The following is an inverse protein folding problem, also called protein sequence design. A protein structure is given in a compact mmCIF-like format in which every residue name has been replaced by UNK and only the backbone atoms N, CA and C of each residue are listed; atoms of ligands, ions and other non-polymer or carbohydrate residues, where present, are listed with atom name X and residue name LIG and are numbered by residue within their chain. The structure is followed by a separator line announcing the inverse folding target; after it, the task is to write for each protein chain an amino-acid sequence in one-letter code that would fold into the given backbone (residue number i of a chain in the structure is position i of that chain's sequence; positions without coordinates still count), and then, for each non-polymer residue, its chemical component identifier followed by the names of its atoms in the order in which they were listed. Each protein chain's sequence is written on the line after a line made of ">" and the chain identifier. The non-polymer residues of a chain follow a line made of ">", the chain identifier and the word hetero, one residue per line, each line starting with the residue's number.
data_IF_257537415320
#
_entry.id   IF_257537415320
#
_cell.length_a   1.000
_cell.length_b   1.000
_cell.length_c   1.000
_cell.angle_alpha   90.00
_cell.angle_beta   90.00
_cell.angle_gamma   90.00
#
_symmetry.space_group_name_H-M   'P 1'
#
loop_
_entity.id
_entity.type
_entity.pdbx_description
1 polymer ?
#
# COMPACT_ATOMS: atom_id res chain seq x y z
N UNK A 1 -1.71 -40.65 3.45
CA UNK A 1 -0.91 -38.95 3.42
C UNK A 1 -1.70 -38.48 2.40
N UNK A 2 -2.17 -39.09 1.10
CA UNK A 2 -2.78 -39.17 0.33
C UNK A 2 -4.65 -38.23 1.21
N UNK A 3 -5.20 -39.19 2.15
CA UNK A 3 -6.57 -38.39 2.24
C UNK A 3 -6.12 -37.49 3.32
N UNK A 4 -5.18 -37.06 3.84
CA UNK A 4 -5.29 -36.42 5.40
C UNK A 4 -5.21 -35.05 4.62
N UNK A 5 -4.44 -34.73 2.84
CA UNK A 5 -4.56 -33.77 2.28
C UNK A 5 -5.73 -33.25 1.54
N UNK A 6 -6.59 -33.91 1.43
CA UNK A 6 -8.05 -33.84 0.77
C UNK A 6 -9.18 -33.38 2.18
N UNK A 7 -9.29 -33.94 3.57
CA UNK A 7 -9.26 -33.02 4.70
C UNK A 7 -9.07 -31.67 4.99
N UNK A 8 -7.62 -31.71 4.96
CA UNK A 8 -7.11 -30.24 5.22
C UNK A 8 -7.37 -28.89 3.80
N UNK A 9 -7.99 -29.58 2.93
CA UNK A 9 -8.64 -29.15 1.39
C UNK A 9 -9.85 -28.44 2.31
N UNK A 10 -10.46 -29.55 2.31
CA UNK A 10 -12.22 -29.02 2.89
C UNK A 10 -12.37 -28.38 3.58
N UNK A 11 -11.46 -28.40 4.84
CA UNK A 11 -11.32 -28.05 6.03
C UNK A 11 -11.20 -26.84 5.74
N UNK A 12 -10.30 -26.17 5.14
CA UNK A 12 -10.43 -24.86 4.15
C UNK A 12 -10.82 -24.26 3.84
N UNK A 13 -11.93 -24.78 2.89
CA UNK A 13 -13.18 -24.73 1.81
C UNK A 13 -14.09 -24.03 2.72
N UNK A 14 -14.25 -24.84 3.98
CA UNK A 14 -15.48 -24.95 5.13
C UNK A 14 -15.60 -23.79 5.66
N UNK A 15 -13.41 -23.31 6.28
CA UNK A 15 -13.56 -22.22 7.11
C UNK A 15 -13.76 -20.90 6.29
N UNK A 16 -12.99 -20.85 5.03
CA UNK A 16 -13.28 -19.98 3.98
C UNK A 16 -14.99 -19.77 3.63
N UNK A 17 -15.76 -20.26 3.32
CA UNK A 17 -17.59 -20.63 3.50
C UNK A 17 -17.80 -19.58 4.35
N UNK A 18 -17.66 -20.04 5.48
CA UNK A 18 -18.14 -19.50 7.08
C UNK A 18 -17.43 -18.38 7.33
N UNK A 19 -16.49 -17.78 7.07
CA UNK A 19 -15.63 -16.17 7.13
C UNK A 19 -16.49 -15.85 6.06
N UNK A 20 -16.56 -16.02 4.80
CA UNK A 20 -17.44 -15.76 4.09
C UNK A 20 -18.73 -14.88 4.41
N UNK A 21 -19.58 -15.99 5.22
CA UNK A 21 -20.87 -15.69 5.57
C UNK A 21 -20.94 -14.73 6.29
N UNK A 22 -20.12 -14.92 7.63
CA UNK A 22 -19.92 -13.62 9.02
C UNK A 22 -19.39 -12.43 8.38
N UNK A 23 -18.59 -12.37 7.75
CA UNK A 23 -17.90 -11.03 6.80
C UNK A 23 -19.48 -10.39 6.32
N UNK A 24 -20.05 -11.21 5.14
CA UNK A 24 -21.68 -10.45 4.83
C UNK A 24 -22.50 -10.29 6.06
N UNK A 25 -22.56 -10.82 7.32
CA UNK A 25 -23.29 -11.07 7.99
C UNK A 25 -23.24 -9.33 8.90
N UNK A 26 -21.92 -9.48 9.37
CA UNK A 26 -21.43 -8.00 9.80
C UNK A 26 -21.35 -6.92 8.86
N UNK A 27 -21.02 -6.76 7.80
CA UNK A 27 -21.66 -5.52 6.78
C UNK A 27 -22.79 -5.12 6.66
N UNK A 28 -24.09 -6.08 7.17
CA UNK A 28 -25.27 -5.96 6.74
C UNK A 28 -25.37 -4.92 8.13
N UNK A 29 -24.95 -5.47 9.53
CA UNK A 29 -25.10 -4.55 10.57
C UNK A 29 -24.52 -3.52 10.66
N UNK A 30 -23.38 -3.04 10.23
CA UNK A 30 -22.42 -1.78 9.90
C UNK A 30 -23.55 -0.71 9.08
N UNK A 31 -23.80 -1.45 8.12
CA UNK A 31 -24.94 -0.19 7.35
C UNK A 31 -26.39 -0.32 7.65
N UNK A 32 -26.83 -1.06 8.75
CA UNK A 32 -27.84 -0.85 9.33
C UNK A 32 -27.65 0.28 10.77
N UNK A 33 -26.43 0.12 11.41
CA UNK A 33 -26.47 1.52 12.14
C UNK A 33 -26.06 2.55 11.74
N UNK A 34 -25.14 2.76 10.83
CA UNK A 34 -24.98 3.76 10.01
C UNK A 34 -26.45 4.34 8.85
N UNK A 35 -27.07 3.36 8.52
CA UNK A 35 -28.79 4.27 8.57
C UNK A 35 -29.26 4.82 9.52
N UNK A 36 -29.06 4.43 10.65
CA UNK A 36 -29.47 5.18 11.81
C UNK A 36 -29.04 6.29 12.08
N UNK A 37 -27.91 6.65 12.00
CA UNK A 37 -27.09 7.98 11.91
C UNK A 37 -27.30 8.85 10.78
N UNK A 38 -27.40 8.08 9.33
CA UNK A 38 -28.12 8.88 8.55
C UNK A 38 -29.46 9.27 8.80
N UNK A 39 -30.45 8.51 8.81
CA UNK A 39 -31.53 9.41 9.58
C UNK A 39 -31.66 10.20 10.40
N UNK A 40 -30.80 10.47 11.49
CA UNK A 40 -30.60 11.54 12.64
C UNK A 40 -30.26 12.68 11.55
N UNK A 41 -29.43 12.90 11.33
CA UNK A 41 -28.76 13.76 10.27
C UNK A 41 -29.38 14.48 9.50
N UNK A 42 -30.49 13.18 8.47
CA UNK A 42 -31.33 13.84 7.67
C UNK A 42 -32.78 14.67 8.31
N UNK A 43 -33.27 13.88 9.42
CA UNK A 43 -33.68 14.45 10.13
C UNK A 43 -33.32 15.92 11.05
N UNK A 44 -32.17 15.95 10.95
CA UNK A 44 -31.64 17.94 11.21
C UNK A 44 -31.39 18.66 10.12
N UNK A 45 -31.74 18.15 8.70
CA UNK A 45 -31.43 18.96 8.05
C UNK A 45 -33.19 19.14 7.09
N UNK A 46 -34.01 18.22 7.57
CA UNK A 46 -35.07 19.20 6.72
C UNK A 46 -35.34 19.18 5.79
N UNK A 47 -34.38 18.69 4.59
CA UNK A 47 -34.39 18.78 3.34
C UNK A 47 -35.57 17.90 2.65
N UNK A 48 -35.57 18.58 1.07
CA UNK A 48 -36.84 18.18 0.51
C UNK A 48 -35.58 18.20 -1.23
N UNK A 49 -35.46 16.87 -1.85
CA UNK A 49 -35.77 15.86 -1.03
C UNK A 49 -34.69 15.44 -0.04
N UNK A 50 -35.24 14.28 0.71
CA UNK A 50 -34.40 13.82 1.61
C UNK A 50 -32.96 13.25 1.63
N UNK A 51 -32.07 14.41 2.34
CA UNK A 51 -30.55 14.28 2.62
C UNK A 51 -29.96 14.91 3.67
N UNK A 52 -28.55 14.77 3.73
CA UNK A 52 -27.58 15.48 4.82
C UNK A 52 -27.26 16.69 4.12
N UNK A 53 -27.79 17.92 4.43
CA UNK A 53 -27.13 19.51 4.02
C UNK A 53 -25.73 19.07 4.43
N UNK A 54 -25.29 20.12 3.96
CA UNK A 54 -23.62 20.52 3.77
C UNK A 54 -23.23 20.89 4.57
N UNK A 55 -23.70 22.01 5.63
CA UNK A 55 -23.37 22.38 6.87
C UNK A 55 -24.18 21.71 8.52
N UNK A 56 -24.75 20.48 7.99
CA UNK A 56 -25.07 19.74 8.29
C UNK A 56 -23.94 18.46 8.89
N UNK A 57 -23.20 18.34 7.31
CA UNK A 57 -22.43 17.12 7.19
C UNK A 57 -21.34 18.16 8.78
N UNK A 58 -20.81 19.20 7.88
CA UNK A 58 -19.71 19.83 8.68
C UNK A 58 -19.57 19.72 10.10
N UNK A 59 -20.91 20.29 11.12
CA UNK A 59 -20.73 20.04 12.14
C UNK A 59 -21.04 19.23 12.83
N UNK A 60 -21.20 17.96 11.45
CA UNK A 60 -21.07 16.17 11.81
C UNK A 60 -19.36 16.04 11.86
N UNK A 61 -18.61 16.26 11.13
CA UNK A 61 -17.53 16.12 10.97
C UNK A 61 -16.54 17.04 11.44
N UNK A 62 -17.21 18.36 11.89
CA UNK A 62 -15.75 19.35 12.39
C UNK A 62 -14.68 19.61 11.95
N UNK A 63 -14.69 19.22 10.34
CA UNK A 63 -13.64 19.57 9.72
C UNK A 63 -13.32 20.70 9.30
N UNK A 64 -12.67 21.61 9.28
CA UNK A 64 -12.44 23.15 8.68
C UNK A 64 -12.48 23.25 7.71
N UNK A 65 -12.83 24.30 6.70
CA UNK A 65 -12.65 25.02 5.83
C UNK A 65 -13.00 24.28 4.67
N UNK A 66 -11.95 24.34 3.45
CA UNK A 66 -11.81 23.89 2.59
C UNK A 66 -11.93 22.72 2.20
N UNK A 67 -11.10 22.14 3.13
CA UNK A 67 -10.77 20.27 3.69
C UNK A 67 -12.27 19.74 3.65
N UNK A 68 -13.24 20.39 4.31
CA UNK A 68 -14.34 19.67 4.72
C UNK A 68 -15.52 19.82 3.64
N UNK A 69 -15.11 20.65 2.69
CA UNK A 69 -16.04 21.19 1.14
C UNK A 69 -15.55 20.17 0.56
N UNK A 70 -14.42 19.92 0.56
CA UNK A 70 -14.04 18.51 -0.45
C UNK A 70 -14.28 17.57 -0.09
N UNK A 71 -14.03 16.82 1.02
CA UNK A 71 -14.32 15.49 1.68
C UNK A 71 -16.20 15.24 1.57
N UNK A 72 -17.30 16.83 1.22
CA UNK A 72 -18.40 16.44 1.13
C UNK A 72 -18.73 16.24 -0.15
N UNK A 73 -17.98 16.88 -1.03
CA UNK A 73 -17.97 17.08 -2.62
C UNK A 73 -17.64 16.03 -2.90
N UNK A 74 -16.43 15.30 -2.49
CA UNK A 74 -16.13 13.88 -3.17
C UNK A 74 -16.98 12.62 -2.47
N UNK A 75 -17.89 12.98 -1.72
CA UNK A 75 -18.67 12.28 -1.22
C UNK A 75 -20.30 12.20 -1.73
N UNK A 76 -20.77 13.52 -2.34
CA UNK A 76 -21.94 13.71 -3.27
C UNK A 76 -21.66 12.78 -4.50
N UNK A 77 -21.97 11.61 -4.77
CA UNK A 77 -21.70 11.38 -6.43
C UNK A 77 -22.88 11.86 -7.28
N UNK A 78 -23.89 12.37 -6.89
CA UNK A 78 -25.32 12.95 -7.65
C UNK A 78 -24.76 14.37 -7.85
N UNK A 79 -23.74 14.91 -7.07
CA UNK A 79 -23.49 16.69 -7.50
C UNK A 79 -24.59 17.48 -7.13
N UNK A 80 -25.55 16.90 -6.52
CA UNK A 80 -26.88 17.88 -6.01
C UNK A 80 -26.74 18.39 -4.53
N UNK A 81 -25.87 18.66 -4.08
CA UNK A 81 -25.11 19.30 -2.81
C UNK A 81 -25.98 18.83 -1.74
N UNK A 82 -26.01 17.26 -1.59
CA UNK A 82 -27.03 17.20 -0.76
C UNK A 82 -26.48 15.43 -0.66
N UNK A 83 -26.25 14.85 0.53
CA UNK A 83 -26.01 13.64 1.07
C UNK A 83 -26.97 12.83 0.89
N UNK A 84 -27.42 11.78 0.12
CA UNK A 84 -28.13 10.89 0.14
C UNK A 84 -27.75 9.48 1.13
N UNK A 85 -28.60 8.43 1.02
CA UNK A 85 -28.26 7.77 1.93
C UNK A 85 -27.53 6.60 1.53
N UNK A 86 -27.13 6.69 -0.18
CA UNK A 86 -26.55 5.52 -0.52
C UNK A 86 -24.81 6.04 -0.65
N UNK A 87 -24.82 7.99 -0.91
CA UNK A 87 -23.95 8.61 -0.49
C UNK A 87 -22.89 8.48 0.90
N UNK A 88 -23.37 8.75 1.60
CA UNK A 88 -23.47 8.61 2.87
C UNK A 88 -22.65 7.39 3.19
N UNK A 89 -23.35 6.59 2.91
CA UNK A 89 -23.11 5.24 3.58
C UNK A 89 -22.14 4.56 3.09
N UNK A 90 -21.89 4.76 1.49
CA UNK A 90 -21.02 3.92 0.55
C UNK A 90 -19.33 4.74 1.16
N UNK A 91 -19.41 5.76 0.97
CA UNK A 91 -18.12 6.97 1.52
C UNK A 91 -18.19 7.00 3.39
N UNK A 92 -18.74 6.48 3.84
CA UNK A 92 -17.89 6.06 5.04
C UNK A 92 -17.80 4.71 5.53
N UNK A 93 -18.99 4.00 4.82
CA UNK A 93 -17.69 2.92 4.72
C UNK A 93 -16.16 2.57 3.55
N UNK A 94 -16.04 2.97 2.97
CA UNK A 94 -15.07 3.37 1.86
C UNK A 94 -13.99 3.79 2.77
N UNK A 95 -14.23 4.78 3.34
CA UNK A 95 -13.19 5.62 4.40
C UNK A 95 -12.47 4.67 5.59
N UNK A 96 -13.71 3.82 6.11
CA UNK A 96 -12.98 2.93 7.14
C UNK A 96 -12.68 1.28 6.68
N UNK A 97 -13.53 0.58 5.85
CA UNK A 97 -13.06 -0.39 4.78
C UNK A 97 -13.13 -0.50 3.50
N UNK A 98 -12.75 0.52 2.91
CA UNK A 98 -13.29 0.41 1.14
C UNK A 98 -11.41 -0.52 1.32
N UNK A 99 -11.50 -1.32 0.04
CA UNK A 99 -10.36 -1.60 -0.91
C UNK A 99 -9.61 -0.26 -1.09
N UNK A 100 -8.16 -0.32 -0.91
CA UNK A 100 -7.70 0.73 -1.54
C UNK A 100 -7.75 1.70 -2.70
N UNK A 101 -8.44 0.96 -3.68
CA UNK A 101 -8.36 1.15 -5.07
C UNK A 101 -9.33 2.52 -4.92
N UNK A 102 -10.86 2.15 -4.11
CA UNK A 102 -11.93 2.97 -3.89
C UNK A 102 -11.46 4.39 -2.71
N UNK A 103 -10.76 3.51 -1.76
CA UNK A 103 -10.31 4.97 -0.68
C UNK A 103 -9.27 5.75 -1.61
N UNK A 104 -8.72 5.43 -2.75
CA UNK A 104 -8.02 6.08 -3.62
C UNK A 104 -8.47 7.04 -4.72
N UNK A 105 -9.61 6.50 -5.10
CA UNK A 105 -11.02 7.45 -5.84
C UNK A 105 -11.41 8.30 -5.22
N UNK A 106 -11.83 8.00 -3.75
CA UNK A 106 -12.32 9.19 -2.91
C UNK A 106 -11.16 9.82 -2.51
N UNK A 107 -10.55 9.76 -1.84
CA UNK A 107 -9.05 10.67 -1.57
C UNK A 107 -9.33 11.43 -3.00
N UNK A 108 -8.91 11.16 -4.36
CA UNK A 108 -8.42 11.36 -5.23
C UNK A 108 -9.72 12.64 -5.53
N UNK A 109 -10.77 12.27 -4.98
CA UNK A 109 -12.11 13.39 -5.73
C UNK A 109 -12.01 14.63 -4.44
N UNK A 110 -11.30 14.28 -3.28
CA UNK A 110 -11.04 15.31 -2.27
C UNK A 110 -9.91 16.26 -2.71
N UNK A 111 -9.42 16.07 -3.84
CA UNK A 111 -8.17 16.74 -4.42
C UNK A 111 -8.52 17.48 -6.04
N UNK A 112 -9.42 16.57 -6.73
CA UNK A 112 -9.77 17.11 -7.89
C UNK A 112 -11.12 17.99 -7.42
N UNK A 113 -10.68 19.71 -7.38
CA UNK A 113 -12.08 20.68 -7.48
C UNK A 113 -12.14 21.15 -8.88
N UNK A 114 -11.63 20.70 -9.84
CA UNK A 114 -12.31 21.27 -10.73
C UNK A 114 -13.36 19.68 -11.32
N UNK A 115 -13.13 18.76 -10.64
CA UNK A 115 -13.51 17.18 -11.48
C UNK A 115 -13.10 17.28 -12.94
N UNK A 116 -11.91 17.36 -13.45
CA UNK A 116 -11.58 17.09 -14.18
C UNK A 116 -10.50 16.11 -14.58
N UNK A 117 -10.71 15.58 -13.84
CA UNK A 117 -9.85 13.97 -13.41
C UNK A 117 -8.14 13.86 -13.42
N UNK A 118 -7.87 15.31 -13.29
CA UNK A 118 -6.05 15.27 -12.46
C UNK A 118 -6.24 16.76 -11.51
N UNK A 119 -5.16 15.95 -10.56
CA UNK A 119 -5.36 17.33 -9.75
C UNK A 119 -3.62 17.96 -10.03
N UNK A 120 -3.80 19.42 -9.66
CA UNK A 120 -2.68 20.24 -10.31
C UNK A 120 -2.02 20.40 -8.70
N UNK A 121 -0.89 20.69 -8.95
CA UNK A 121 -0.22 21.37 -7.86
C UNK A 121 -0.83 22.42 -7.04
N UNK A 122 -1.65 23.50 -7.23
CA UNK A 122 -2.42 24.21 -6.61
C UNK A 122 -3.71 23.61 -5.79
N UNK A 123 -4.10 22.55 -6.15
CA UNK A 123 -5.08 22.17 -5.46
C UNK A 123 -4.70 21.27 -4.70
N UNK A 124 -3.58 20.48 -4.50
CA UNK A 124 -2.46 19.44 -3.69
C UNK A 124 -2.01 20.92 -2.58
N UNK A 125 -1.86 21.60 -2.85
CA UNK A 125 -1.49 22.74 -2.06
C UNK A 125 -2.39 23.53 -1.00
N UNK A 126 -2.92 23.95 -1.25
CA UNK A 126 -4.75 23.91 -1.19
C UNK A 126 -5.37 23.25 -0.27
N UNK A 127 -5.37 21.87 -0.06
CA UNK A 127 -5.59 20.79 0.83
C UNK A 127 -4.96 20.61 1.70
N UNK A 128 -3.45 20.77 1.29
CA UNK A 128 -2.56 20.39 2.33
C UNK A 128 -2.33 21.16 3.40
N UNK A 129 -2.57 23.00 2.82
CA UNK A 129 -3.00 24.15 3.90
C UNK A 129 -3.81 24.16 5.01
N UNK A 130 -4.84 23.40 4.36
CA UNK A 130 -5.66 23.40 5.26
C UNK A 130 -6.10 22.15 6.32
N UNK A 131 -5.10 20.94 6.18
CA UNK A 131 -4.89 20.14 7.10
C UNK A 131 -4.75 20.63 8.52
N UNK A 132 -5.58 19.82 9.30
CA UNK A 132 -5.13 20.28 10.74
C UNK A 132 -3.86 19.70 11.73
N UNK A 133 -3.34 20.88 12.30
CA UNK A 133 -1.62 20.55 13.02
C UNK A 133 -2.03 19.67 13.80
N UNK A 134 -2.74 19.42 14.58
CA UNK A 134 -3.12 18.57 15.47
C UNK A 134 -4.87 17.23 15.35
N UNK A 135 -4.49 16.86 15.76
CA UNK A 135 -5.35 15.44 15.68
C UNK A 135 -6.98 16.24 16.60
N UNK A 136 -7.56 16.35 15.56
CA UNK A 136 -8.52 17.20 16.50
C UNK A 136 -9.36 16.18 17.64
N UNK A 137 -9.88 14.74 17.86
CA UNK A 137 -9.64 14.18 18.18
C UNK A 137 -8.99 13.96 19.60
N UNK A 138 -7.63 13.99 19.47
CA UNK A 138 -6.64 13.56 20.64
C UNK A 138 -5.44 14.57 20.74
N UNK A 139 -5.12 15.88 20.11
CA UNK A 139 -4.65 16.81 19.86
C UNK A 139 -3.06 16.16 19.85
N UNK A 140 -2.93 14.74 19.64
CA UNK A 140 -1.56 14.91 18.72
C UNK A 140 -1.07 15.39 17.72
N UNK A 141 0.18 15.70 17.46
CA UNK A 141 0.52 16.77 16.31
C UNK A 141 1.15 15.96 14.91
N UNK A 142 -0.04 16.33 14.30
CA UNK A 142 0.01 15.59 12.92
C UNK A 142 0.79 16.22 11.98
N UNK A 143 1.28 17.23 12.12
CA UNK A 143 2.05 18.32 10.55
C UNK A 143 3.67 18.45 11.51
N UNK A 144 3.93 17.63 11.97
CA UNK A 144 5.58 17.86 12.88
C UNK A 144 6.50 17.83 11.38
N UNK A 145 7.12 19.00 11.34
CA UNK A 145 8.40 19.38 10.67
C UNK A 145 7.73 19.51 8.88
N UNK A 146 6.49 19.74 8.88
CA UNK A 146 5.68 20.08 8.03
C UNK A 146 5.82 21.01 6.70
N UNK A 147 6.59 20.82 5.95
CA UNK A 147 6.99 21.92 4.94
C UNK A 147 6.17 21.22 3.19
N UNK A 148 4.94 22.59 3.65
CA UNK A 148 3.72 21.91 2.66
C UNK A 148 4.19 21.87 1.55
N UNK A 149 4.87 22.58 0.60
CA UNK A 149 5.66 23.13 -0.41
C UNK A 149 6.83 21.69 -0.94
N UNK A 150 7.60 20.72 -0.23
CA UNK A 150 7.68 19.88 -0.21
C UNK A 150 6.72 18.65 -0.48
N UNK A 151 6.28 18.53 0.47
CA UNK A 151 4.91 17.36 0.80
C UNK A 151 4.05 17.31 -0.52
N UNK A 152 3.79 18.70 -1.17
CA UNK A 152 2.90 18.80 -2.26
C UNK A 152 4.08 18.46 -4.09
N UNK A 153 4.94 18.92 -3.78
CA UNK A 153 5.90 18.66 -5.08
C UNK A 153 6.20 16.76 -4.40
N UNK A 154 6.45 16.51 -3.74
CA UNK A 154 6.08 14.92 -3.01
C UNK A 154 5.27 14.08 -3.75
N UNK A 155 4.31 14.71 -3.73
CA UNK A 155 2.93 14.27 -3.88
C UNK A 155 2.66 13.81 -5.52
N UNK A 156 3.12 15.16 -6.14
CA UNK A 156 3.40 15.15 -7.17
C UNK A 156 4.31 14.36 -8.51
N UNK A 157 5.45 14.14 -7.72
CA UNK A 157 6.52 13.35 -7.97
C UNK A 157 7.17 13.84 -9.28
N UNK A 158 7.18 15.56 -9.28
CA UNK A 158 8.12 16.00 -10.56
C UNK A 158 7.20 16.46 -11.51
N UNK A 159 5.91 16.07 -11.42
CA UNK A 159 4.67 16.28 -12.49
C UNK A 159 4.08 17.68 -12.57
N UNK A 160 3.45 18.49 -13.42
CA UNK A 160 2.50 19.61 -13.26
C UNK A 160 1.02 19.49 -12.43
N UNK A 161 0.55 17.82 -12.71
CA UNK A 161 -0.49 17.40 -12.81
C UNK A 161 -0.50 15.96 -12.10
N UNK A 162 -1.56 15.48 -11.52
CA UNK A 162 -1.38 14.15 -11.41
C UNK A 162 -2.76 13.25 -11.45
N UNK A 163 -2.72 12.02 -11.90
CA UNK A 163 -4.04 11.43 -12.33
C UNK A 163 -4.43 10.01 -11.54
N UNK A 164 -5.40 9.36 -11.35
CA UNK A 164 -5.97 8.54 -10.03
C UNK A 164 -5.58 7.78 -10.15
N UNK A 165 -4.50 7.14 -10.80
CA UNK A 165 -3.80 5.75 -10.79
C UNK A 165 -2.38 6.35 -10.56
N UNK A 166 -1.77 7.12 -10.83
CA UNK A 166 -0.56 8.02 -10.53
C UNK A 166 -0.51 8.30 -8.79
N UNK A 167 -2.09 8.71 -8.55
CA UNK A 167 -2.48 9.33 -7.03
C UNK A 167 -2.10 8.49 -6.01
N UNK A 168 -2.58 6.97 -6.69
CA UNK A 168 -2.77 5.58 -6.04
C UNK A 168 -1.82 5.38 -5.57
N UNK A 169 -1.13 5.19 -6.88
CA UNK A 169 0.75 5.09 -6.62
C UNK A 169 1.52 5.97 -5.29
N UNK A 170 1.19 7.43 -5.43
CA UNK A 170 1.81 8.49 -4.50
C UNK A 170 1.04 8.02 -2.95
N UNK A 171 0.20 7.68 -2.91
CA UNK A 171 -0.41 7.31 -1.56
C UNK A 171 0.35 6.02 -0.97
N UNK A 172 0.56 5.17 -1.91
CA UNK A 172 1.51 3.96 -1.19
C UNK A 172 3.04 3.97 -1.40
N UNK A 173 3.47 4.96 -2.10
CA UNK A 173 5.48 5.25 -2.15
C UNK A 173 5.12 6.30 -0.71
N UNK A 174 4.30 7.24 -1.02
CA UNK A 174 4.46 8.74 0.04
C UNK A 174 3.61 8.03 1.17
N UNK A 175 3.47 7.03 2.16
CA UNK A 175 2.75 6.73 3.30
C UNK A 175 2.25 7.93 4.16
N UNK A 176 3.17 8.89 4.35
CA UNK A 176 3.62 10.10 5.64
C UNK A 176 1.85 10.83 4.97
N UNK A 177 2.38 11.07 3.74
CA UNK A 177 0.83 12.05 3.11
C UNK A 177 -0.33 11.76 3.50
N UNK A 178 -0.31 10.14 2.58
CA UNK A 178 -1.71 9.60 3.05
C UNK A 178 -1.93 9.53 4.30
N UNK A 179 -1.01 9.08 5.07
CA UNK A 179 -1.93 8.66 6.70
C UNK A 179 -2.38 10.16 7.06
N UNK A 180 -1.67 11.04 6.89
CA UNK A 180 -1.93 12.11 7.59
C UNK A 180 -3.29 13.11 6.90
N UNK A 181 -3.94 12.82 5.37
CA UNK A 181 -4.83 13.23 5.06
C UNK A 181 -5.74 11.93 5.59
N UNK A 182 -5.63 10.60 5.40
CA UNK A 182 -6.80 10.15 6.15
C UNK A 182 -7.01 9.61 7.99
N UNK A 183 -5.79 10.10 8.14
CA UNK A 183 -6.18 10.09 9.89
C UNK A 183 -6.56 11.85 10.02
N UNK A 184 -6.77 12.68 9.25
CA UNK A 184 -7.42 14.12 9.41
C UNK A 184 -8.71 13.63 9.02
N UNK A 185 -9.02 13.36 7.96
CA UNK A 185 -10.84 12.57 7.83
C UNK A 185 -10.99 11.75 9.08
N UNK A 186 -10.70 10.91 8.64
CA UNK A 186 -11.59 9.87 10.11
C UNK A 186 -11.74 10.79 11.59
N UNK A 187 -10.34 11.37 12.37
CA UNK A 187 -10.35 12.05 13.49
C UNK A 187 -11.46 13.03 13.37
N UNK A 188 -11.85 13.24 12.48
CA UNK A 188 -12.92 14.22 12.43
C UNK A 188 -14.14 13.81 12.45
N UNK A 189 -14.14 12.69 12.00
CA UNK A 189 -15.85 11.99 12.06
C UNK A 189 -15.92 11.54 13.55
N UNK A 190 -17.42 11.61 14.36
CA UNK A 190 -17.33 11.49 15.47
C UNK A 190 -17.58 9.71 15.73
N UNK A 191 -16.57 9.85 17.47
CA UNK A 191 -16.11 8.44 17.32
C UNK A 191 -17.51 7.24 17.62
N UNK A 192 -18.79 7.91 17.82
CA UNK A 192 -19.85 6.52 17.44
C UNK A 192 -20.06 6.10 16.09
N UNK A 193 -19.52 7.02 15.28
CA UNK A 193 -19.16 6.58 13.77
C UNK A 193 -18.16 5.05 13.54
N UNK A 194 -17.34 5.13 14.13
CA UNK A 194 -16.13 4.43 14.56
C UNK A 194 -16.68 3.10 15.45
N UNK A 195 -17.14 3.77 16.14
CA UNK A 195 -18.04 2.51 17.15
C UNK A 195 -19.12 1.41 16.48
N UNK A 196 -19.46 2.31 15.03
CA UNK A 196 -20.39 1.03 14.05
C UNK A 196 -19.71 0.12 13.37
N UNK A 197 -18.09 0.41 13.45
CA UNK A 197 -17.35 -0.49 12.73
C UNK A 197 -16.47 -1.43 13.37
N UNK A 198 -16.04 -1.03 14.69
CA UNK A 198 -15.54 -1.41 15.79
C UNK A 198 -16.22 -2.38 16.83
N UNK A 199 -17.63 -2.13 17.34
CA UNK A 199 -18.35 -2.68 17.83
C UNK A 199 -18.62 -4.18 17.76
N UNK A 200 -17.72 -5.18 18.77
CA UNK A 200 -17.79 -6.45 19.12
C UNK A 200 -17.32 -7.12 17.93
N UNK A 201 -16.85 -6.94 17.13
CA UNK A 201 -16.27 -7.95 16.03
C UNK A 201 -14.62 -7.96 16.24
N UNK A 202 -13.90 -6.61 16.91
CA UNK A 202 -12.75 -6.85 17.00
C UNK A 202 -11.81 -7.99 18.01
N UNK A 203 -12.61 -8.63 18.96
CA UNK A 203 -11.92 -10.20 19.03
C UNK A 203 -12.44 -11.65 18.25
N UNK A 204 -12.95 -11.51 17.48
CA UNK A 204 -13.39 -12.58 16.36
C UNK A 204 -12.60 -12.60 15.16
N UNK A 205 -11.97 -11.43 14.60
CA UNK A 205 -11.59 -11.20 13.45
C UNK A 205 -10.20 -10.73 14.08
N UNK A 206 -9.66 -10.12 14.83
CA UNK A 206 -8.43 -10.25 14.90
C UNK A 206 -7.04 -11.05 14.70
N UNK A 207 -6.03 -10.84 13.56
CA UNK A 207 -5.14 -11.78 13.61
C UNK A 207 -4.38 -11.80 14.87
N UNK A 208 -4.03 -10.51 15.54
CA UNK A 208 -3.31 -10.47 17.13
C UNK A 208 -3.91 -9.52 17.54
N UNK A 209 -3.79 -9.52 19.02
CA UNK A 209 -4.03 -8.19 19.79
C UNK A 209 -2.98 -8.28 20.97
N UNK A 210 -2.56 -7.48 21.13
CA UNK A 210 -1.32 -7.57 22.80
C UNK A 210 -1.28 -5.98 23.37
N UNK A 211 -0.82 -6.01 24.06
CA UNK A 211 -0.13 -4.38 25.06
C UNK A 211 1.12 -4.24 24.68
N UNK A 212 1.31 -3.16 23.84
CA UNK A 212 2.67 -2.46 23.47
C UNK A 212 2.80 -0.98 24.47
N UNK A 213 4.32 -0.74 24.68
CA UNK A 213 4.32 0.66 24.96
C UNK A 213 4.96 1.26 23.04
N UNK A 214 3.93 2.55 23.28
CA UNK A 214 3.89 3.43 21.93
C UNK A 214 4.31 4.59 22.13
N UNK A 215 5.86 5.22 21.50
CA UNK A 215 6.35 6.54 22.23
C UNK A 215 5.86 6.70 23.64
N UNK A 216 5.74 7.76 24.80
CA UNK A 216 5.57 7.77 25.96
C UNK A 216 4.72 7.21 26.91
N UNK A 217 3.63 6.47 26.04
CA UNK A 217 2.31 5.69 26.58
C UNK A 217 2.40 3.97 26.08
N UNK A 218 1.53 3.53 27.10
CA UNK A 218 1.25 2.25 26.76
C UNK A 218 -0.19 2.29 26.11
N UNK A 219 -0.34 1.46 24.58
CA UNK A 219 -1.51 1.22 24.29
C UNK A 219 -1.85 -0.20 24.25
N UNK A 220 -3.08 -0.61 24.11
CA UNK A 220 -3.19 -2.11 23.45
C UNK A 220 -3.29 -1.72 22.34
N UNK A 221 -2.36 -2.89 21.20
CA UNK A 221 -3.08 -2.90 19.87
C UNK A 221 -3.45 -4.05 18.81
N UNK A 222 -3.90 -4.02 18.12
CA UNK A 222 -4.93 -4.81 17.54
C UNK A 222 -4.81 -4.74 16.05
N UNK A 223 -3.87 -5.72 15.26
CA UNK A 223 -3.59 -6.30 13.93
C UNK A 223 -4.32 -7.14 13.41
N UNK A 224 -4.87 -6.01 11.95
CA UNK A 224 -5.79 -6.17 11.38
C UNK A 224 -5.89 -5.92 9.90
N UNK A 225 -5.99 -7.20 8.60
CA UNK A 225 -5.52 -6.97 7.27
C UNK A 225 -3.82 -6.72 7.20
N UNK A 226 -3.60 -5.10 7.14
CA UNK A 226 -2.38 -4.42 7.02
C UNK A 226 -2.14 -3.14 7.74
N UNK A 227 -2.67 -3.27 8.80
CA UNK A 227 -3.15 -2.07 9.75
C UNK A 227 -2.85 -2.50 11.44
N UNK A 228 -2.19 -1.87 12.31
CA UNK A 228 -2.12 -1.95 13.41
C UNK A 228 -2.85 -1.05 14.30
N UNK A 229 -4.00 -0.95 14.97
CA UNK A 229 -4.70 -0.44 15.56
C UNK A 229 -3.76 -0.24 17.19
N UNK A 230 -4.13 0.69 17.61
CA UNK A 230 -3.86 0.68 19.07
C UNK A 230 -4.34 1.92 20.01
N UNK A 231 -5.20 1.71 21.02
CA UNK A 231 -6.32 1.48 22.14
C UNK A 231 -5.49 2.50 23.44
N UNK A 232 -6.14 3.83 23.86
CA UNK A 232 -5.45 3.71 25.47
C UNK A 232 -6.24 2.31 26.10
N UNK A 233 -5.44 2.23 26.99
CA UNK A 233 -5.59 1.12 27.85
C UNK A 233 -7.39 0.65 28.41
N UNK A 234 -7.85 2.05 28.99
CA UNK A 234 -9.27 2.12 29.27
C UNK A 234 -10.19 2.19 28.24
N UNK A 235 -9.83 2.21 27.28
CA UNK A 235 -11.19 2.85 25.54
C UNK A 235 -11.00 1.33 25.33
N UNK A 236 -12.57 1.88 24.25
CA UNK A 236 -12.82 0.51 23.66
C UNK A 236 -12.67 0.99 22.43
N UNK A 237 -12.09 2.62 21.85
CA UNK A 237 -12.13 2.59 20.99
C UNK A 237 -10.43 3.18 20.38
N UNK A 238 -9.76 3.01 19.29
CA UNK A 238 -8.32 3.15 18.89
C UNK A 238 -8.21 4.32 18.68
N UNK A 239 -6.98 5.03 19.43
CA UNK A 239 -6.35 6.25 19.34
C UNK A 239 -6.28 6.41 17.96
N UNK A 240 -5.28 5.43 17.02
CA UNK A 240 -4.97 5.71 15.75
C UNK A 240 -4.49 4.56 15.04
N UNK A 241 -4.35 4.47 13.52
CA UNK A 241 -4.11 3.30 13.45
C UNK A 241 -2.30 3.31 12.54
N UNK A 242 -1.54 2.34 12.41
CA UNK A 242 -0.64 2.63 11.82
C UNK A 242 -0.69 1.50 10.49
N UNK A 243 -0.57 1.96 9.00
CA UNK A 243 -0.24 1.10 8.10
C UNK A 243 0.69 0.68 8.09
N UNK A 244 0.64 -0.98 8.05
CA UNK A 244 1.91 -1.59 8.21
C UNK A 244 2.62 -2.24 6.81
N UNK A 245 1.54 -1.64 6.04
CA UNK A 245 1.84 -2.25 4.39
C UNK A 245 3.73 -1.27 3.74
N UNK A 246 4.43 -1.88 3.05
CA UNK A 246 5.36 -1.73 3.02
C UNK A 246 6.61 -1.03 4.07
N UNK A 247 6.13 -1.34 5.29
CA UNK A 247 7.30 -0.99 6.52
C UNK A 247 8.01 -3.14 6.87
N UNK A 248 8.81 -2.37 7.20
CA UNK A 248 10.01 -3.78 7.92
C UNK A 248 9.56 -4.09 9.12
N UNK A 249 9.88 -5.01 9.67
CA UNK A 249 9.81 -5.21 10.94
C UNK A 249 11.11 -5.89 11.26
N UNK A 250 11.43 -5.00 12.55
CA UNK A 250 13.09 -5.71 13.02
C UNK A 250 12.96 -5.54 14.41
N UNK A 251 13.47 -6.67 15.00
CA UNK A 251 13.96 -6.81 16.58
C UNK A 251 15.01 -6.11 16.89
N UNK A 252 15.27 -5.33 17.87
CA UNK A 252 16.42 -4.00 18.14
C UNK A 252 16.95 -5.14 19.58
N UNK A 253 15.88 -5.20 20.35
CA UNK A 253 16.56 -5.96 21.20
C UNK A 253 15.49 -7.00 22.08
N UNK A 254 15.71 -7.44 23.34
CA UNK A 254 14.64 -8.39 23.73
C UNK A 254 13.49 -7.67 24.43
N UNK A 255 13.08 -6.59 24.51
CA UNK A 255 11.85 -5.88 25.02
C UNK A 255 11.28 -4.75 24.12
N UNK A 256 12.32 -4.80 23.09
CA UNK A 256 11.87 -3.76 21.67
C UNK A 256 11.87 -4.45 20.20
N UNK A 257 10.86 -4.07 19.44
CA UNK A 257 11.24 -3.90 17.99
C UNK A 257 10.27 -2.80 17.37
N UNK A 258 10.91 -2.90 16.13
CA UNK A 258 10.77 -1.22 15.47
C UNK A 258 9.88 -1.91 14.25
N UNK A 259 9.02 -0.76 13.33
CA UNK A 259 8.44 -1.06 12.24
C UNK A 259 9.07 -0.08 11.50
N UNK A 260 9.46 0.21 10.46
CA UNK A 260 10.59 1.06 9.63
C UNK A 260 10.70 0.70 8.12
N UNK A 261 10.61 1.97 7.37
CA UNK A 261 11.39 1.44 6.05
C UNK A 261 12.33 3.19 6.38
N UNK A 262 12.79 3.43 5.01
CA UNK A 262 13.54 4.54 4.48
C UNK A 262 13.06 5.96 5.07
N UNK A 263 11.78 6.09 5.22
CA UNK A 263 11.01 7.04 5.63
C UNK A 263 10.64 7.34 6.86
N UNK A 264 10.13 6.14 7.76
CA UNK A 264 9.38 5.89 8.50
C UNK A 264 9.95 4.95 9.75
N UNK A 265 9.82 5.46 11.01
CA UNK A 265 9.99 4.37 11.59
C UNK A 265 8.83 4.59 13.33
N UNK A 266 8.86 3.35 13.56
CA UNK A 266 7.68 3.05 14.87
C UNK A 266 8.27 2.48 15.42
N UNK A 267 8.87 2.69 16.59
CA UNK A 267 9.61 1.60 17.61
C UNK A 267 8.47 1.13 18.86
N UNK A 268 8.27 0.07 18.57
CA UNK A 268 7.28 -0.51 20.36
C UNK A 268 8.07 -1.30 21.33
N UNK A 269 7.55 -1.44 22.65
CA UNK A 269 8.40 -1.73 23.61
C UNK A 269 7.45 -2.59 23.96
N UNK A 270 8.04 -4.08 24.94
CA UNK A 270 7.17 -5.00 25.49
C UNK A 270 8.00 -5.13 26.93
N UNK A 271 7.05 -5.76 27.61
CA UNK A 271 7.76 -6.88 29.11
C UNK A 271 8.63 -7.78 28.83
N UNK A 272 8.48 -8.15 27.83
CA UNK A 272 9.66 -9.59 27.76
C UNK A 272 9.55 -9.62 25.94
N UNK A 273 10.40 -10.18 26.23
CA UNK A 273 11.07 -11.24 24.50
C UNK A 273 9.79 -11.83 24.18
N UNK A 274 9.30 -12.69 24.67
CA UNK A 274 8.33 -13.65 23.95
C UNK A 274 7.01 -12.87 23.42
N UNK A 275 6.43 -11.79 23.67
CA UNK A 275 5.60 -10.72 23.63
C UNK A 275 6.52 -9.96 22.44
N UNK A 276 7.11 -9.92 22.49
CA UNK A 276 8.44 -9.04 20.69
C UNK A 276 8.17 -10.28 19.66
N UNK A 277 8.82 -11.08 20.37
CA UNK A 277 8.86 -12.41 19.02
C UNK A 277 6.93 -12.17 18.24
N UNK A 278 6.21 -13.14 19.34
CA UNK A 278 5.20 -12.99 18.52
C UNK A 278 4.47 -11.88 18.06
N UNK A 279 4.54 -11.15 18.51
CA UNK A 279 3.62 -9.62 17.74
C UNK A 279 4.95 -9.26 16.29
N UNK A 280 6.24 -9.64 16.17
CA UNK A 280 7.26 -9.87 14.83
C UNK A 280 6.49 -11.21 13.85
N UNK A 281 6.49 -11.59 14.52
CA UNK A 281 5.95 -13.32 13.84
C UNK A 281 4.31 -12.89 13.17
N UNK A 282 3.48 -12.54 13.75
CA UNK A 282 2.21 -12.03 13.60
C UNK A 282 2.38 -10.50 12.37
N UNK A 283 3.13 -9.92 12.41
CA UNK A 283 3.49 -8.47 11.60
C UNK A 283 3.92 -9.33 10.53
N UNK A 284 5.34 -10.06 10.35
CA UNK A 284 5.79 -10.27 9.20
C UNK A 284 4.27 -11.38 8.27
N UNK A 285 4.17 -11.90 8.90
CA UNK A 285 2.99 -12.98 8.33
C UNK A 285 1.76 -12.11 7.50
N UNK A 286 1.69 -10.88 7.98
CA UNK A 286 0.18 -10.20 7.52
C UNK A 286 0.59 -8.94 6.35
N UNK A 287 2.07 -8.22 7.04
CA UNK A 287 3.00 -7.49 5.52
C UNK A 287 3.00 -8.71 4.34
N UNK A 288 3.03 -9.89 4.40
CA UNK A 288 3.55 -10.85 3.49
C UNK A 288 4.76 -10.86 3.21
N UNK A 289 5.79 -10.57 4.54
CA UNK A 289 7.17 -10.72 4.20
C UNK A 289 7.34 -12.23 4.12
N UNK A 290 7.58 -12.41 2.88
CA UNK A 290 8.32 -14.03 2.69
C UNK A 290 9.51 -13.76 2.06
N UNK A 291 10.61 -15.00 3.05
CA UNK A 291 12.04 -14.93 2.56
C UNK A 291 11.79 -15.51 1.93
N UNK A 292 12.35 -15.00 0.55
CA UNK A 292 13.72 -15.55 -0.54
C UNK A 292 13.67 -17.74 -0.32
N UNK A 293 14.06 -17.37 0.87
CA UNK A 293 14.64 -18.80 0.91
C UNK A 293 13.23 -19.96 1.77
N UNK A 294 12.12 -19.47 1.93
CA UNK A 294 10.86 -20.54 1.81
C UNK A 294 10.25 -20.86 0.60
N UNK A 295 10.59 -20.45 -0.88
CA UNK A 295 10.39 -20.68 -2.12
C UNK A 295 11.45 -21.11 -2.79
N UNK A 296 12.35 -20.41 -2.99
CA UNK A 296 13.75 -20.59 -3.63
C UNK A 296 15.26 -21.32 -3.04
N UNK A 297 15.47 -22.74 -3.28
CA UNK A 297 17.20 -22.48 -2.73
C UNK A 297 18.78 -21.67 -3.87
N UNK A 298 18.96 -20.69 -3.37
CA UNK A 298 19.67 -19.91 -3.92
C UNK A 298 21.26 -20.66 -3.98
N UNK A 299 21.77 -21.00 -5.40
CA UNK A 299 23.13 -21.58 -5.67
C UNK A 299 24.07 -20.58 -5.98
N UNK A 300 24.98 -20.72 -6.98
CA UNK A 300 26.14 -19.91 -7.22
C UNK A 300 25.98 -18.74 -7.79
N UNK A 301 26.63 -17.71 -8.08
CA UNK A 301 26.96 -16.76 -8.47
C UNK A 301 27.12 -16.60 -10.29
N UNK A 302 25.94 -16.03 -10.93
CA UNK A 302 26.13 -16.11 -12.21
C UNK A 302 26.86 -14.73 -12.84
N UNK A 303 26.45 -14.00 -12.07
CA UNK A 303 27.05 -12.41 -12.22
C UNK A 303 27.19 -11.62 -11.53
N UNK A 304 27.71 -10.09 -11.97
CA UNK A 304 27.52 -9.12 -10.85
C UNK A 304 27.25 -8.04 -11.69
N UNK A 305 26.46 -7.27 -11.67
CA UNK A 305 25.73 -6.02 -11.78
C UNK A 305 25.97 -4.83 -11.07
N UNK A 306 26.28 -3.98 -11.54
CA UNK A 306 26.26 -2.34 -11.39
C UNK A 306 25.37 -2.02 -10.15
N UNK A 307 24.32 -2.50 -9.71
CA UNK A 307 23.42 -2.72 -8.39
C UNK A 307 23.44 -3.76 -7.57
N UNK A 308 24.26 -5.50 -7.69
CA UNK A 308 24.45 -6.28 -6.75
C UNK A 308 24.86 -7.81 -7.84
N UNK A 309 24.51 -8.43 -6.95
CA UNK A 309 25.37 -9.83 -7.73
C UNK A 309 24.08 -10.44 -8.19
N UNK A 310 24.16 -11.31 -9.35
CA UNK A 310 23.19 -11.92 -9.82
C UNK A 310 23.57 -13.55 -9.63
N UNK A 311 22.41 -14.01 -8.77
CA UNK A 311 22.66 -15.78 -8.45
C UNK A 311 21.82 -16.61 -9.51
N UNK A 312 22.28 -17.75 -9.40
CA UNK A 312 21.55 -18.93 -10.21
C UNK A 312 20.41 -19.08 -9.08
N UNK A 313 18.95 -19.29 -9.14
CA UNK A 313 18.58 -20.53 -8.23
C UNK A 313 17.33 -21.54 -8.17
N UNK A 314 16.90 -22.19 -7.82
CA UNK A 314 15.85 -23.35 -8.08
C UNK A 314 14.58 -23.65 -7.12
N UNK A 315 13.73 -22.65 -7.77
CA UNK A 315 12.39 -22.84 -6.99
C UNK A 315 12.35 -24.36 -6.71
N UNK A 316 11.83 -24.12 -4.96
CA UNK A 316 11.62 -25.51 -4.11
C UNK A 316 10.51 -26.51 -4.55
N UNK A 317 9.59 -26.03 -5.25
CA UNK A 317 8.47 -26.61 -5.60
C UNK A 317 8.19 -27.03 -7.07
N UNK A 318 8.52 -26.03 -8.42
CA UNK A 318 8.32 -26.82 -9.67
C UNK A 318 9.87 -27.25 -10.01
N UNK A 319 10.86 -26.76 -9.33
CA UNK A 319 12.18 -27.14 -9.69
C UNK A 319 12.85 -26.82 -10.80
N UNK A 320 12.09 -25.64 -11.22
CA UNK A 320 12.88 -24.67 -11.69
C UNK A 320 13.80 -23.89 -12.05
N UNK A 321 14.65 -23.39 -12.28
CA UNK A 321 16.21 -22.91 -12.88
C UNK A 321 15.57 -21.05 -12.70
N UNK A 322 16.21 -20.74 -11.75
CA UNK A 322 16.28 -19.23 -12.10
C UNK A 322 16.89 -17.84 -11.79
N UNK A 323 16.78 -16.91 -12.41
CA UNK A 323 18.27 -15.77 -11.77
C UNK A 323 17.80 -15.03 -10.86
N UNK A 324 18.51 -14.43 -9.66
CA UNK A 324 17.91 -13.76 -8.62
C UNK A 324 19.15 -13.17 -9.03
N UNK A 325 18.73 -11.25 -9.08
CA UNK A 325 19.85 -10.12 -9.12
C UNK A 325 18.98 -9.45 -7.25
N UNK A 326 20.41 -9.57 -6.53
CA UNK A 326 20.21 -9.28 -4.89
C UNK A 326 21.04 -8.09 -5.26
N UNK A 327 19.91 -6.92 -4.81
CA UNK A 327 20.94 -5.54 -4.45
C UNK A 327 20.39 -5.09 -3.20
N UNK A 328 21.38 -4.64 -2.28
CA UNK A 328 21.68 -3.96 -1.46
C UNK A 328 21.04 -2.66 -1.67
N UNK A 329 20.41 -2.60 -0.27
CA UNK A 329 20.00 -1.32 -0.32
C UNK A 329 20.49 -0.07 0.75
N UNK A 330 21.46 -0.50 1.27
CA UNK A 330 22.63 0.32 2.06
C UNK A 330 24.22 0.65 1.34
N UNK A 331 24.32 1.83 1.89
CA UNK A 331 23.88 3.15 1.39
C UNK A 331 23.76 3.19 0.12
N UNK A 332 22.65 3.09 -0.49
CA UNK A 332 22.39 3.55 -1.97
C UNK A 332 21.83 5.10 -1.27
N UNK A 333 22.22 5.99 -2.23
CA UNK A 333 21.53 7.60 -2.36
C UNK A 333 20.22 7.49 -2.62
N UNK A 334 19.47 8.51 -2.70
CA UNK A 334 18.12 8.64 -2.89
C UNK A 334 17.80 8.60 -4.47
N UNK A 335 18.77 8.93 -5.40
CA UNK A 335 18.61 8.75 -6.81
C UNK A 335 18.49 7.14 -7.53
N UNK A 336 19.27 6.30 -6.27
CA UNK A 336 19.55 5.02 -6.72
C UNK A 336 18.21 4.18 -6.27
N UNK A 337 17.54 4.55 -5.29
CA UNK A 337 16.86 3.89 -4.57
C UNK A 337 15.37 4.31 -5.66
N UNK A 338 15.51 5.42 -5.98
CA UNK A 338 14.57 6.05 -6.94
C UNK A 338 14.64 4.87 -8.47
N UNK A 339 15.71 5.20 -8.41
CA UNK A 339 15.63 3.97 -10.20
C UNK A 339 15.43 2.88 -9.80
N UNK A 340 16.22 1.64 -8.89
CA UNK A 340 15.86 0.63 -8.67
C UNK A 340 14.24 0.35 -8.71
N UNK A 341 13.87 1.06 -7.57
CA UNK A 341 11.99 1.29 -7.55
C UNK A 341 11.59 1.49 -9.07
N UNK A 342 12.08 2.51 -9.80
CA UNK A 342 11.54 2.16 -11.18
C UNK A 342 11.09 1.53 -12.48
N UNK A 343 13.09 0.99 -12.12
CA UNK A 343 13.27 -0.65 -12.40
C UNK A 343 11.79 -1.63 -12.03
N UNK A 344 12.28 -2.19 -11.01
CA UNK A 344 10.77 -2.84 -10.44
C UNK A 344 9.40 -2.81 -11.05
N UNK A 345 8.97 -1.86 -10.74
CA UNK A 345 7.80 -1.01 -11.40
C UNK A 345 7.26 -1.47 -12.81
N UNK A 346 8.33 -0.87 -14.02
CA UNK A 346 8.00 -1.55 -14.71
C UNK A 346 8.68 -3.04 -15.36
N UNK A 347 9.04 -3.73 -14.43
CA UNK A 347 9.17 -5.11 -14.37
C UNK A 347 7.78 -5.97 -14.05
N UNK A 348 6.92 -5.35 -13.18
CA UNK A 348 5.73 -5.88 -12.41
C UNK A 348 4.95 -5.57 -13.85
N UNK A 349 5.14 -4.55 -14.62
CA UNK A 349 3.90 -3.49 -15.73
C UNK A 349 3.79 -4.70 -17.14
N UNK A 350 5.43 -4.72 -17.50
CA UNK A 350 5.64 -5.15 -18.95
C UNK A 350 6.14 -6.82 -18.77
N UNK A 351 5.48 -7.32 -19.80
CA UNK A 351 5.58 -8.69 -20.19
C UNK A 351 5.22 -8.83 -21.97
N UNK A 352 6.52 -9.76 -21.94
CA UNK A 352 6.67 -9.87 -23.49
C UNK A 352 7.35 -11.06 -23.78
N UNK A 353 7.22 -11.55 -25.22
CA UNK A 353 8.48 -12.58 -25.18
C UNK A 353 9.99 -12.18 -25.00
N UNK A 354 10.15 -10.98 -25.95
CA UNK A 354 11.09 -10.57 -25.81
C UNK A 354 12.22 -9.34 -25.02
N UNK A 355 11.40 -9.83 -23.70
CA UNK A 355 11.68 -8.93 -22.55
C UNK A 355 11.80 -9.88 -21.42
N UNK A 356 12.64 -9.06 -20.42
CA UNK A 356 13.17 -10.31 -19.27
C UNK A 356 11.76 -9.92 -18.69
N UNK A 357 11.03 -11.40 -18.36
CA UNK A 357 10.20 -11.75 -17.38
C UNK A 357 10.45 -11.69 -15.84
N UNK A 358 9.81 -10.91 -14.98
CA UNK A 358 9.68 -11.46 -13.50
C UNK A 358 9.07 -11.82 -13.30
N UNK A 359 9.64 -12.94 -12.36
CA UNK A 359 8.55 -14.17 -12.15
C UNK A 359 8.01 -13.95 -10.60
N UNK A 360 9.09 -13.52 -10.21
CA UNK A 360 9.02 -13.01 -8.38
C UNK A 360 9.85 -11.97 -8.06
N UNK A 361 9.61 -11.36 -6.52
CA UNK A 361 9.92 -10.07 -6.27
C UNK A 361 9.95 -10.38 -4.55
N UNK A 362 11.33 -10.49 -4.10
CA UNK A 362 11.27 -10.19 -2.51
C UNK A 362 12.15 -8.70 -1.84
N UNK A 363 11.94 -8.57 -0.69
CA UNK A 363 12.31 -7.28 -0.16
C UNK A 363 12.28 -7.44 0.99
N UNK A 364 14.07 -7.05 1.79
CA UNK A 364 14.03 -7.43 2.65
C UNK A 364 14.24 -5.96 3.75
N UNK A 365 14.54 -5.34 4.51
CA UNK A 365 15.23 -4.68 4.95
C UNK A 365 16.70 -3.84 4.41
N UNK A 366 17.34 -4.61 4.35
CA UNK A 366 18.78 -4.87 3.60
C UNK A 366 18.89 -5.01 2.36
N UNK A 367 17.83 -5.60 1.60
CA UNK A 367 18.21 -6.24 0.19
C UNK A 367 17.06 -6.15 -0.47
N UNK A 368 17.12 -6.28 -1.73
CA UNK A 368 15.68 -6.65 -2.76
C UNK A 368 16.55 -7.98 -3.65
N UNK A 369 15.74 -8.82 -3.74
CA UNK A 369 15.80 -9.82 -4.38
C UNK A 369 14.70 -9.34 -6.31
N UNK A 370 15.21 -9.62 -7.26
CA UNK A 370 14.53 -9.91 -8.27
C UNK A 370 14.70 -11.04 -8.69
N UNK A 371 13.58 -12.25 -8.67
CA UNK A 371 13.70 -13.29 -9.67
C UNK A 371 12.80 -13.30 -11.12
N UNK A 372 13.86 -13.45 -12.04
CA UNK A 372 13.53 -13.74 -13.30
C UNK A 372 13.77 -14.93 -13.83
N UNK A 373 13.40 -15.37 -15.05
CA UNK A 373 13.33 -16.37 -15.56
C UNK A 373 14.92 -16.11 -16.15
N UNK A 374 15.67 -17.23 -16.23
CA UNK A 374 17.47 -17.81 -16.56
C UNK A 374 17.48 -18.06 -17.62
N UNK A 375 18.48 -17.27 -18.23
CA UNK A 375 19.16 -17.46 -19.12
C UNK A 375 19.95 -18.11 -19.74
N UNK A 376 20.23 -19.14 -20.23
CA UNK A 376 21.80 -19.90 -19.75
C UNK A 376 22.87 -19.76 -20.97
N UNK A 377 22.22 -19.24 -22.15
CA UNK A 377 23.38 -18.77 -23.40
C UNK A 377 24.01 -17.39 -22.91
N UNK A 378 23.38 -16.64 -21.88
CA UNK A 378 24.02 -15.65 -21.58
C UNK A 378 23.95 -14.38 -21.78
N UNK A 379 24.82 -13.59 -22.65
CA UNK A 379 24.43 -12.39 -22.92
C UNK A 379 24.93 -12.49 -24.33
N UNK A 380 24.21 -11.36 -25.26
CA UNK A 380 24.78 -11.31 -26.36
C UNK A 380 26.26 -10.81 -26.10
N UNK A 381 26.68 -9.93 -25.88
CA UNK A 381 28.25 -9.62 -25.54
C UNK A 381 28.82 -10.85 -25.58
N UNK A 382 28.77 -12.13 -24.61
CA UNK A 382 29.67 -13.33 -24.50
C UNK A 382 29.08 -14.50 -26.13
N UNK A 383 27.61 -13.94 -26.47
CA UNK A 383 27.59 -14.99 -27.88
C UNK A 383 28.31 -14.46 -28.72
N UNK A 384 28.85 -12.66 -28.97
CA UNK A 384 29.25 -12.27 -30.14
C UNK A 384 30.27 -12.74 -30.08
N UNK A 385 31.34 -12.59 -28.92
CA UNK A 385 32.61 -12.85 -27.89
C UNK A 385 33.15 -14.06 -28.69
N UNK A 386 32.48 -15.27 -28.21
CA UNK A 386 32.51 -16.76 -28.90
C UNK A 386 32.95 -16.96 -30.36
N UNK A 387 32.48 -15.97 -31.26
CA UNK A 387 32.29 -15.85 -32.58
C UNK A 387 32.91 -14.75 -33.48
N UNK A 388 34.32 -14.27 -32.62
CA UNK A 388 34.89 -13.00 -32.80
C UNK A 388 34.10 -11.89 -33.46
N UNK A 389 32.87 -11.19 -33.21
CA UNK A 389 32.19 -10.41 -33.19
C UNK A 389 31.52 -10.43 -34.51
N UNK A 390 31.53 -11.54 -35.23
CA UNK A 390 31.35 -11.90 -36.43
C UNK A 390 29.74 -12.85 -36.44
N UNK A 391 28.89 -12.45 -37.22
CA UNK A 391 27.78 -13.05 -37.40
C UNK A 391 27.13 -13.26 -38.27
N UNK A 392 26.53 -14.02 -39.04
CA UNK A 392 26.00 -14.17 -40.48
C UNK A 392 24.63 -12.79 -40.51
N UNK A 393 24.31 -12.44 -41.91
CA UNK A 393 23.40 -11.16 -41.53
C UNK A 393 22.30 -11.61 -41.38
N UNK A 394 21.50 -13.12 -42.13
CA UNK A 394 20.87 -13.61 -41.32
C UNK A 394 20.23 -13.61 -40.22
N UNK A 395 21.03 -14.00 -39.05
CA UNK A 395 20.96 -14.09 -37.75
C UNK A 395 21.04 -12.96 -37.00
N UNK A 396 21.27 -11.65 -37.61
CA UNK A 396 21.88 -10.22 -37.13
C UNK A 396 20.20 -9.75 -37.00
N UNK A 397 19.39 -10.32 -38.39
CA UNK A 397 17.89 -9.69 -38.32
C UNK A 397 17.23 -10.78 -37.57
N UNK A 398 17.47 -11.79 -37.74
CA UNK A 398 16.66 -12.24 -36.09
C UNK A 398 16.84 -11.49 -35.15
N UNK A 399 17.97 -11.65 -34.57
CA UNK A 399 18.12 -10.87 -33.37
C UNK A 399 17.51 -9.31 -33.29
N UNK A 400 17.74 -8.58 -34.54
CA UNK A 400 17.58 -6.74 -34.07
C UNK A 400 15.45 -7.21 -34.49
N UNK A 401 15.50 -7.97 -35.23
CA UNK A 401 13.66 -8.40 -35.22
C UNK A 401 13.48 -8.82 -33.67
N UNK A 402 13.84 -9.11 -32.78
CA UNK A 402 13.04 -9.80 -31.59
C UNK A 402 13.56 -8.83 -30.84
N UNK A 403 14.75 -7.69 -30.68
CA UNK A 403 14.80 -6.57 -29.61
C UNK A 403 13.69 -5.48 -30.43
N UNK A 404 13.73 -4.95 -31.25
CA UNK A 404 12.71 -4.20 -31.97
C UNK A 404 11.11 -4.68 -31.95
N UNK A 405 10.89 -5.91 -31.65
CA UNK A 405 9.57 -6.03 -30.67
C UNK A 405 9.55 -5.53 -29.51
N UNK A 406 10.58 -6.03 -28.38
CA UNK A 406 10.54 -5.71 -27.04
C UNK A 406 10.63 -4.41 -27.17
N UNK A 407 11.26 -3.23 -27.48
CA UNK A 407 11.22 -2.09 -27.89
C UNK A 407 10.26 -1.61 -28.02
N UNK A 408 9.16 -1.75 -29.49
CA UNK A 408 7.87 -1.31 -30.01
C UNK A 408 6.75 -1.73 -28.67
N UNK A 409 6.95 -2.51 -27.82
CA UNK A 409 6.42 -2.84 -26.57
C UNK A 409 6.29 -1.62 -25.76
N UNK A 410 7.52 -1.74 -25.44
CA UNK A 410 8.14 -0.71 -24.38
C UNK A 410 7.44 0.80 -24.66
N UNK A 411 7.74 1.18 -26.05
CA UNK A 411 7.15 2.64 -26.67
C UNK A 411 5.62 2.47 -26.29
N UNK A 412 4.95 1.59 -26.31
CA UNK A 412 3.69 1.89 -26.65
C UNK A 412 3.13 1.79 -25.27
N UNK A 413 3.52 1.75 -24.31
CA UNK A 413 3.48 2.43 -22.91
C UNK A 413 4.21 3.34 -22.67
N UNK A 414 4.98 4.20 -23.44
CA UNK A 414 5.44 5.60 -23.26
C UNK A 414 6.73 5.18 -22.28
N UNK A 415 7.66 4.18 -22.40
CA UNK A 415 8.64 3.64 -21.28
C UNK A 415 9.90 3.51 -22.37
N UNK A 416 10.91 4.40 -22.65
CA UNK A 416 12.20 4.33 -23.41
C UNK A 416 13.15 3.41 -22.38
N UNK A 417 13.88 2.63 -22.70
CA UNK A 417 14.58 1.28 -22.05
C UNK A 417 15.89 2.64 -21.74
N UNK A 418 16.98 3.22 -22.45
CA UNK A 418 17.81 4.32 -22.28
C UNK A 418 18.89 3.55 -22.22
N UNK A 419 19.28 2.25 -22.59
CA UNK A 419 20.39 1.34 -21.90
C UNK A 419 20.72 0.53 -23.18
N UNK A 420 20.18 0.01 -24.41
CA UNK A 420 19.73 -0.77 -25.14
C UNK A 420 22.11 -0.84 -25.05
N UNK A 421 22.41 -2.03 -25.32
CA UNK A 421 23.77 -2.81 -25.33
C UNK A 421 23.96 -3.96 -24.99
N UNK A 422 25.08 -4.66 -25.99
CA UNK A 422 25.13 -5.95 -26.07
C UNK A 422 25.19 -6.58 -24.35
N UNK A 423 25.56 -6.20 -23.63
CA UNK A 423 25.88 -6.53 -22.44
C UNK A 423 24.55 -6.83 -21.58
N UNK A 424 23.57 -5.84 -22.60
CA UNK A 424 21.93 -5.85 -21.62
C UNK A 424 21.10 -6.72 -22.52
#
# INVERSE_FOLDING_TARGET
>A
QKLNMCHSSLSNLKIRSKLKKETAKSSIQERRKLKKVFKELESRSGSTPPGILRDIFFRFTELPGLFGEQLFTALDENDDDLLDARDFLNGIVTLYKGPLDSLSELLFKVFDFGKNGYISSEEILYILAYLPEKCPRCGEVLLKDWDIQSKANSLLGGRDFIRLEDFTEVLLFQPEIGRVILQSILSSLPPFIEEVFFEKELSKQSIYSGILRFKKRTYKFVLKNQALYYFPTESQSPYGMILIKDLYVAKLNEFTFELRNSKLSYSFKADNEETIDEWIGFIKKNIGFKDIVQDYKLLESIGKGAYGKVKLAENLKTKERVAVKIIAKEPLDDRSETRIRKEISILKLCKHESLLNLIDFYETPSTIYLVTEYLPEGTLFSYMQERDFKIPEATACDLVRDIAAGLNYLHSYGIIHRDIKLEN
#
